data_IF_673334574633
#
_entry.id   IF_673334574633
#
_cell.length_a   1.000
_cell.length_b   1.000
_cell.length_c   1.000
_cell.angle_alpha   90.00
_cell.angle_beta   90.00
_cell.angle_gamma   90.00
#
_symmetry.space_group_name_H-M   'P 1'
#
loop_
_entity.id
_entity.type
_entity.pdbx_description
1 polymer ?
#
# COMPACT_ATOMS: atom_id res chain seq x y z
N UNK A 1 35.08 9.76 19.25
CA UNK A 1 34.04 9.84 20.00
C UNK A 1 33.18 9.05 18.97
N UNK A 2 32.20 8.03 19.00
CA UNK A 2 31.35 8.01 18.16
C UNK A 2 30.14 8.77 18.13
N UNK A 3 29.65 9.09 16.89
CA UNK A 3 28.83 9.89 16.66
C UNK A 3 27.83 9.23 17.53
N UNK A 4 26.83 10.79 18.56
CA UNK A 4 25.77 10.24 18.78
C UNK A 4 24.81 9.55 17.89
N UNK A 5 23.95 8.16 18.41
CA UNK A 5 23.13 7.53 18.04
C UNK A 5 21.71 8.39 17.42
N UNK A 6 20.86 8.12 16.73
CA UNK A 6 19.18 8.89 16.73
C UNK A 6 18.84 9.44 17.66
N UNK A 7 18.45 10.22 17.97
CA UNK A 7 17.43 10.70 19.00
C UNK A 7 15.83 10.05 18.89
N UNK A 8 15.56 9.74 19.85
CA UNK A 8 14.10 8.94 19.99
C UNK A 8 13.45 10.48 20.41
N UNK A 9 11.86 10.41 20.06
CA UNK A 9 11.06 11.02 20.91
C UNK A 9 10.88 10.91 21.84
N UNK A 10 10.55 11.95 23.18
CA UNK A 10 10.10 11.36 24.40
C UNK A 10 8.66 10.81 24.82
N UNK A 11 9.30 10.04 25.20
CA UNK A 11 7.26 9.09 25.64
C UNK A 11 6.11 10.44 26.15
N UNK A 12 6.49 11.45 26.54
CA UNK A 12 5.71 12.32 26.99
C UNK A 12 5.16 13.50 25.94
N UNK A 13 5.80 13.21 24.67
CA UNK A 13 5.66 14.48 23.80
C UNK A 13 5.03 13.51 22.89
N UNK A 14 5.19 11.88 22.52
CA UNK A 14 4.02 11.35 21.93
C UNK A 14 2.64 10.99 22.17
N UNK A 15 2.76 11.15 23.88
CA UNK A 15 1.53 11.01 24.35
C UNK A 15 0.61 12.74 24.71
N UNK A 16 1.31 13.32 24.82
CA UNK A 16 0.95 15.03 24.44
C UNK A 16 0.72 15.15 22.97
N UNK A 17 1.11 14.71 21.92
CA UNK A 17 0.52 14.70 20.50
C UNK A 17 -0.96 14.04 20.25
N UNK A 18 -0.62 12.62 20.92
CA UNK A 18 -1.90 11.90 20.71
C UNK A 18 -2.90 12.45 21.01
N UNK A 19 -2.78 12.66 22.22
CA UNK A 19 -4.39 13.57 23.57
C UNK A 19 -4.71 14.59 22.21
N UNK A 20 -3.82 15.99 21.83
CA UNK A 20 -3.79 16.79 21.16
C UNK A 20 -4.43 16.32 19.85
N UNK A 21 -3.69 15.39 19.18
CA UNK A 21 -4.38 15.14 18.11
C UNK A 21 -6.14 14.11 18.13
N UNK A 22 -6.68 13.86 19.33
CA UNK A 22 -7.82 12.72 19.59
C UNK A 22 -8.66 14.03 20.09
N UNK A 23 -8.67 15.16 20.32
CA UNK A 23 -9.16 16.26 20.80
C UNK A 23 -9.75 17.09 19.31
N UNK A 24 -8.46 17.35 18.54
CA UNK A 24 -9.08 17.88 17.13
C UNK A 24 -9.91 16.94 16.49
N UNK A 25 -9.34 15.37 16.30
CA UNK A 25 -10.28 14.88 15.69
C UNK A 25 -11.93 14.42 16.34
N UNK A 26 -12.12 14.59 17.78
CA UNK A 26 -12.67 14.20 18.19
C UNK A 26 -14.12 15.74 18.24
N UNK A 27 -13.58 16.98 17.58
CA UNK A 27 -14.27 18.13 17.18
C UNK A 27 -14.23 19.45 18.42
N UNK A 28 -13.84 18.97 19.60
CA UNK A 28 -13.44 19.80 21.07
C UNK A 28 -12.38 21.27 20.12
N UNK A 29 -11.89 21.41 19.31
CA UNK A 29 -11.51 22.12 18.33
C UNK A 29 -12.16 22.02 16.78
N UNK A 30 -12.63 22.70 16.46
CA UNK A 30 -13.32 22.68 14.97
C UNK A 30 -12.32 23.35 14.27
N UNK A 31 -12.02 22.96 12.81
CA UNK A 31 -11.37 23.39 12.21
C UNK A 31 -11.91 25.15 12.28
N UNK A 32 -10.64 25.83 11.50
CA UNK A 32 -10.40 27.16 11.69
C UNK A 32 -10.39 27.58 13.22
N UNK A 33 -10.58 27.25 13.96
CA UNK A 33 -10.51 27.71 15.05
C UNK A 33 -8.79 27.62 16.18
N UNK A 34 -9.15 28.90 17.14
CA UNK A 34 -7.51 28.91 17.52
C UNK A 34 -7.15 28.06 18.24
N UNK A 35 -6.19 27.47 18.96
CA UNK A 35 -5.72 26.58 20.24
C UNK A 35 -5.43 27.22 21.11
N UNK A 36 -5.79 26.98 22.58
CA UNK A 36 -5.30 27.46 23.35
C UNK A 36 -3.73 27.77 23.14
N UNK A 37 -3.47 28.45 24.07
CA UNK A 37 -1.87 28.77 24.15
C UNK A 37 -1.13 27.43 24.94
N UNK A 38 0.39 27.58 24.52
CA UNK A 38 1.30 26.37 25.14
C UNK A 38 1.38 26.35 27.01
N UNK A 39 1.24 27.37 27.30
CA UNK A 39 1.16 27.57 28.61
C UNK A 39 -0.73 26.68 29.48
N UNK A 40 -1.44 26.98 28.53
CA UNK A 40 -2.83 26.47 28.98
C UNK A 40 -2.85 25.24 28.79
N UNK A 41 -2.29 24.26 27.71
CA UNK A 41 -2.16 23.34 26.72
C UNK A 41 -1.36 22.48 28.28
N UNK A 42 -0.34 22.77 28.19
CA UNK A 42 0.64 22.49 29.35
C UNK A 42 0.28 22.13 30.70
N UNK A 43 -0.32 23.25 31.28
CA UNK A 43 -1.16 23.14 32.30
C UNK A 43 -2.59 22.13 32.35
N UNK A 44 -3.53 22.21 31.33
CA UNK A 44 -3.94 20.97 31.05
C UNK A 44 -3.92 19.77 30.94
N UNK A 45 -2.49 19.22 30.61
CA UNK A 45 -1.96 18.11 30.28
C UNK A 45 -0.92 17.43 31.24
N UNK A 46 -0.72 18.63 32.39
CA UNK A 46 0.53 18.15 33.23
C UNK A 46 1.61 17.71 32.38
N UNK A 47 2.51 18.29 31.46
CA UNK A 47 3.10 18.22 31.21
C UNK A 47 4.36 19.70 30.85
N UNK A 48 5.46 19.61 30.44
CA UNK A 48 6.25 20.96 30.32
C UNK A 48 6.02 21.42 28.86
N UNK A 49 5.97 23.10 29.25
CA UNK A 49 5.82 23.96 27.33
C UNK A 49 6.65 23.21 26.45
N UNK A 50 7.83 23.03 26.49
CA UNK A 50 8.63 21.88 25.68
C UNK A 50 8.16 21.25 24.87
N UNK A 51 7.13 19.97 25.88
CA UNK A 51 6.35 19.24 25.18
C UNK A 51 5.33 19.47 24.37
N UNK A 52 4.71 20.55 24.85
CA UNK A 52 3.69 20.85 24.27
C UNK A 52 4.18 21.64 22.93
N UNK A 53 4.93 22.24 23.02
CA UNK A 53 5.18 22.86 21.67
C UNK A 53 5.75 21.88 20.77
N UNK A 54 6.96 20.80 21.36
CA UNK A 54 7.28 19.75 20.11
C UNK A 54 5.86 18.97 19.80
N UNK A 55 5.08 18.67 20.78
CA UNK A 55 3.77 18.15 19.86
C UNK A 55 2.54 19.10 18.99
N UNK A 56 2.66 20.21 19.74
CA UNK A 56 1.90 20.81 18.31
C UNK A 56 2.91 21.43 17.35
N UNK A 57 4.28 21.53 17.25
CA UNK A 57 5.41 20.96 15.98
C UNK A 57 5.06 19.54 14.75
N UNK A 58 4.40 18.81 15.59
CA UNK A 58 4.68 17.64 14.87
C UNK A 58 3.11 17.54 14.71
N UNK A 59 2.31 17.82 15.37
CA UNK A 59 0.70 17.95 14.41
C UNK A 59 0.60 19.13 13.07
N UNK A 60 1.49 20.23 13.84
CA UNK A 60 1.27 20.96 12.36
C UNK A 60 2.54 20.25 11.00
N UNK A 61 3.38 19.54 11.32
CA UNK A 61 4.17 18.85 10.36
C UNK A 61 2.71 17.65 9.51
N UNK A 62 2.08 17.15 10.32
CA UNK A 62 1.04 15.84 9.99
C UNK A 62 -0.04 17.10 9.39
N UNK A 63 0.01 18.44 8.64
CA UNK A 63 -0.80 18.75 8.45
C UNK A 63 -2.26 19.63 9.35
N UNK A 64 -2.46 19.31 10.33
CA UNK A 64 -3.81 19.44 11.43
C UNK A 64 -3.78 20.56 12.04
N UNK A 65 -2.65 21.08 12.29
CA UNK A 65 -2.23 23.08 12.51
C UNK A 65 -1.70 24.06 11.75
N UNK A 66 -1.77 25.14 11.63
CA UNK A 66 -0.66 25.74 11.21
C UNK A 66 -0.75 27.28 12.25
N UNK A 67 0.85 27.38 11.94
CA UNK A 67 0.98 28.64 13.26
C UNK A 67 0.58 30.06 12.31
N UNK A 68 0.27 31.29 12.66
CA UNK A 68 0.08 32.19 12.40
C UNK A 68 0.84 33.52 13.30
N UNK A 69 1.75 34.50 12.48
CA UNK A 69 3.15 35.08 13.19
C UNK A 69 2.12 36.19 14.22
N UNK A 70 1.84 35.99 15.82
CA UNK A 70 1.30 37.22 16.04
C UNK A 70 -0.61 36.71 16.50
N UNK A 71 -1.02 35.67 15.67
CA UNK A 71 -2.14 35.44 16.09
C UNK A 71 -2.20 34.16 16.58
N UNK A 72 -0.84 33.36 16.81
CA UNK A 72 -1.52 31.99 17.26
C UNK A 72 -1.79 30.63 16.37
N UNK A 73 -2.04 29.55 16.91
CA UNK A 73 -1.98 28.27 16.21
C UNK A 73 -3.15 27.95 15.76
N UNK A 74 -3.75 27.94 14.48
CA UNK A 74 -4.91 26.93 14.21
C UNK A 74 -5.44 25.74 13.86
N UNK A 75 -6.51 25.37 13.83
CA UNK A 75 -6.76 23.91 13.52
C UNK A 75 -7.00 24.69 12.16
N UNK A 76 -6.49 23.09 11.15
CA UNK A 76 -6.82 23.58 9.77
C UNK A 76 -7.25 22.47 9.00
N UNK A 77 -7.01 21.20 9.57
CA UNK A 77 -7.91 20.43 9.43
C UNK A 77 -8.10 19.51 10.68
N UNK A 78 -9.30 18.21 10.81
CA UNK A 78 -9.66 17.23 11.98
C UNK A 78 -9.31 15.69 11.79
N UNK A 79 -8.64 15.65 10.36
CA UNK A 79 -7.87 13.96 10.81
C UNK A 79 -6.75 14.40 9.64
N UNK A 80 -5.59 13.70 10.32
CA UNK A 80 -4.53 13.70 9.43
C UNK A 80 -4.88 12.97 8.24
N UNK A 81 -4.24 13.41 6.85
CA UNK A 81 -4.61 12.82 5.36
C UNK A 81 -3.93 11.09 6.01
N UNK A 82 -4.40 10.54 6.29
CA UNK A 82 -3.74 9.16 6.38
C UNK A 82 -3.14 8.45 5.49
N UNK A 83 -2.05 8.45 5.28
CA UNK A 83 -1.34 7.88 4.28
C UNK A 83 -2.02 6.81 3.21
N UNK A 84 -2.09 7.20 1.76
CA UNK A 84 -2.65 5.38 1.21
C UNK A 84 -1.85 3.96 1.72
N UNK A 85 -0.33 3.79 1.87
CA UNK A 85 -0.35 2.58 2.32
C UNK A 85 -0.77 2.10 3.81
N UNK A 86 -1.63 2.99 5.09
CA UNK A 86 -2.27 2.64 6.06
C UNK A 86 -3.89 2.56 5.70
N UNK A 87 -4.01 3.26 4.87
CA UNK A 87 -5.82 3.01 4.28
C UNK A 87 -5.87 1.52 3.39
N UNK A 88 -5.29 1.25 2.33
CA UNK A 88 -4.64 0.13 2.02
C UNK A 88 -4.94 -1.08 2.62
N UNK A 89 -3.98 -1.35 3.57
CA UNK A 89 -3.98 -2.47 4.79
C UNK A 89 -5.02 -2.49 5.45
N UNK A 90 -5.78 -1.23 5.67
CA UNK A 90 -7.34 -1.40 6.66
C UNK A 90 -8.46 -1.65 6.08
N UNK A 91 -8.44 -1.54 4.21
CA UNK A 91 -9.48 -1.89 3.72
C UNK A 91 -9.58 -3.10 3.40
N UNK A 92 -10.52 -3.98 2.71
CA UNK A 92 -11.22 -4.96 2.53
C UNK A 92 -10.41 -5.67 1.36
N UNK A 93 -10.06 -6.59 1.64
CA UNK A 93 -8.72 -7.06 0.54
C UNK A 93 -9.91 -6.67 -1.15
N UNK A 94 -11.11 -7.39 -0.90
CA UNK A 94 -12.25 -7.31 -2.17
C UNK A 94 -12.18 -6.09 -2.51
N UNK A 95 -11.74 -4.68 -2.05
CA UNK A 95 -12.04 -3.36 -2.70
C UNK A 95 -10.86 -2.95 -3.17
N UNK A 96 -9.54 -3.52 -2.55
CA UNK A 96 -8.06 -3.52 -2.90
C UNK A 96 -7.99 -4.37 -4.28
N UNK A 97 -8.26 -5.31 -4.43
CA UNK A 97 -8.42 -5.92 -5.83
C UNK A 97 -9.24 -5.81 -7.30
N UNK A 98 -10.38 -4.75 -6.82
CA UNK A 98 -10.89 -4.15 -7.65
C UNK A 98 -10.40 -3.63 -8.35
N UNK A 99 -9.68 -2.16 -7.47
CA UNK A 99 -8.44 -1.17 -7.68
C UNK A 99 -7.47 -1.65 -8.37
N UNK A 100 -6.78 -2.69 -8.03
CA UNK A 100 -5.75 -3.41 -8.73
C UNK A 100 -6.40 -4.20 -9.92
N UNK A 101 -7.93 -4.10 -10.43
CA UNK A 101 -7.67 -5.04 -11.67
C UNK A 101 -7.68 -3.86 -12.58
N UNK A 102 -7.78 -2.37 -12.08
CA UNK A 102 -8.25 -1.24 -13.36
C UNK A 102 -6.71 -0.91 -13.86
N UNK A 103 -5.68 -1.29 -12.80
CA UNK A 103 -4.25 -0.52 -13.14
C UNK A 103 -3.66 -1.50 -13.92
N UNK A 104 -3.51 -3.52 -13.36
CA UNK A 104 -3.61 -4.44 -13.59
C UNK A 104 -3.69 -4.64 -15.48
N UNK A 105 -5.04 -4.50 -16.09
CA UNK A 105 -5.42 -4.63 -17.01
C UNK A 105 -4.73 -3.51 -18.34
N UNK A 106 -4.80 -2.40 -17.71
CA UNK A 106 -4.23 -1.51 -17.98
C UNK A 106 -2.77 -1.25 -18.56
N UNK A 107 -2.12 -2.10 -17.33
CA UNK A 107 -0.68 -2.31 -17.48
C UNK A 107 -0.35 -3.70 -18.25
N UNK A 108 -1.12 -4.49 -18.38
CA UNK A 108 -0.93 -5.51 -19.23
C UNK A 108 -0.90 -5.54 -20.67
N UNK A 109 -1.72 -4.42 -21.06
CA UNK A 109 -2.13 -3.41 -22.68
C UNK A 109 -1.02 -2.72 -22.61
N UNK A 110 -0.92 -1.78 -21.75
CA UNK A 110 0.74 -1.35 -22.27
C UNK A 110 1.87 -2.04 -22.58
N UNK A 111 2.14 -3.13 -21.93
CA UNK A 111 3.01 -4.01 -21.73
C UNK A 111 3.09 -5.09 -23.20
N UNK A 112 1.67 -5.32 -23.74
CA UNK A 112 2.25 -5.80 -24.83
C UNK A 112 2.14 -4.76 -26.14
N UNK A 113 2.15 -3.29 -25.90
CA UNK A 113 2.35 -2.02 -26.54
C UNK A 113 4.20 -2.03 -26.67
N UNK A 114 4.58 -1.79 -25.44
CA UNK A 114 5.79 -0.89 -25.34
C UNK A 114 7.09 -2.21 -24.55
N UNK A 115 6.70 -3.49 -24.15
CA UNK A 115 7.62 -4.59 -24.11
C UNK A 115 8.91 -4.65 -25.04
N UNK A 116 10.04 -4.88 -24.13
CA UNK A 116 11.42 -4.56 -25.06
C UNK A 116 11.82 -6.04 -24.85
N UNK A 117 12.97 -6.79 -25.24
CA UNK A 117 13.86 -8.28 -24.87
C UNK A 117 14.04 -8.44 -23.82
N UNK A 118 14.37 -7.23 -22.92
CA UNK A 118 14.75 -7.21 -21.57
C UNK A 118 13.23 -7.73 -20.82
N UNK A 119 12.27 -6.91 -21.07
CA UNK A 119 11.35 -7.33 -20.51
C UNK A 119 10.60 -8.62 -20.50
N UNK A 120 10.94 -9.41 -21.92
CA UNK A 120 10.27 -10.58 -22.35
C UNK A 120 11.51 -11.64 -21.53
N UNK A 121 12.54 -11.21 -21.39
CA UNK A 121 13.03 -12.03 -20.75
C UNK A 121 12.81 -12.29 -19.02
N UNK A 122 12.89 -11.05 -18.58
CA UNK A 122 11.91 -10.75 -16.93
C UNK A 122 10.17 -11.53 -16.94
N UNK A 123 9.75 -11.51 -17.94
CA UNK A 123 8.70 -12.30 -17.69
C UNK A 123 8.59 -13.94 -17.84
N UNK A 124 9.46 -14.61 -18.62
CA UNK A 124 9.93 -15.28 -18.45
C UNK A 124 10.39 -16.10 -17.25
N UNK A 125 11.73 -15.11 -16.92
CA UNK A 125 11.91 -15.61 -15.76
C UNK A 125 11.02 -15.84 -14.81
N UNK A 126 10.27 -14.64 -14.36
CA UNK A 126 8.90 -15.02 -13.21
C UNK A 126 8.34 -15.98 -13.37
N UNK A 127 7.73 -16.30 -14.69
CA UNK A 127 6.76 -17.71 -14.86
C UNK A 127 7.59 -18.79 -14.11
N UNK A 128 8.80 -18.58 -14.85
CA UNK A 128 9.71 -19.87 -14.23
C UNK A 128 10.16 -19.83 -12.92
N UNK A 129 10.04 -18.76 -12.22
CA UNK A 129 10.39 -18.81 -10.67
C UNK A 129 8.91 -18.97 -9.77
N UNK A 130 8.02 -18.95 -10.43
CA UNK A 130 6.67 -19.25 -9.98
C UNK A 130 6.11 -20.24 -10.06
N UNK A 131 6.78 -21.37 -11.20
CA UNK A 131 6.51 -22.77 -11.66
C UNK A 131 7.53 -23.24 -10.32
N UNK A 132 8.50 -22.87 -10.18
CA UNK A 132 9.51 -23.64 -8.88
C UNK A 132 8.93 -23.34 -7.73
N UNK A 133 8.69 -22.15 -7.16
CA UNK A 133 7.66 -21.66 -6.02
C UNK A 133 6.72 -22.57 -5.78
N UNK A 134 5.93 -23.13 -7.28
CA UNK A 134 4.38 -23.83 -7.29
C UNK A 134 4.98 -25.10 -6.41
N UNK A 135 6.42 -25.91 -6.99
CA UNK A 135 6.82 -27.18 -6.65
C UNK A 135 6.79 -27.25 -5.03
N UNK A 136 7.19 -25.71 -4.44
CA UNK A 136 7.67 -26.12 -3.18
C UNK A 136 6.69 -25.77 -2.26
N UNK A 137 7.11 -25.93 -0.97
CA UNK A 137 5.71 -26.26 0.63
C UNK A 137 5.39 -25.49 0.96
N UNK A 138 6.24 -23.67 0.79
CA UNK A 138 6.03 -22.63 1.43
C UNK A 138 4.95 -22.18 0.63
N UNK A 139 3.76 -21.50 0.62
CA UNK A 139 2.85 -20.21 0.35
C UNK A 139 3.12 -19.56 0.26
N UNK A 140 3.73 -18.70 1.42
CA UNK A 140 4.22 -17.23 1.23
C UNK A 140 5.40 -16.80 -0.15
N UNK A 141 6.54 -18.31 -0.16
CA UNK A 141 7.28 -18.07 -1.17
C UNK A 141 6.60 -18.49 -2.79
N UNK A 142 5.89 -19.04 -2.64
CA UNK A 142 4.52 -19.01 -3.88
C UNK A 142 3.69 -18.05 -4.26
N UNK A 143 3.24 -16.89 -3.23
CA UNK A 143 2.63 -15.43 -3.34
C UNK A 143 3.56 -14.59 -3.59
N UNK A 144 4.90 -14.69 -3.15
CA UNK A 144 5.80 -13.57 -3.84
C UNK A 144 6.30 -14.02 -4.97
N UNK A 145 6.12 -15.25 -5.79
CA UNK A 145 6.87 -15.24 -6.84
C UNK A 145 5.76 -15.34 -7.71
N UNK A 146 4.44 -15.22 -7.60
CA UNK A 146 3.28 -14.70 -7.92
C UNK A 146 3.24 -12.90 -8.34
N UNK A 147 3.14 -12.16 -7.46
CA UNK A 147 3.57 -11.15 -7.34
C UNK A 147 4.41 -10.49 -7.98
N UNK A 148 5.62 -11.04 -8.26
CA UNK A 148 6.79 -10.86 -8.94
C UNK A 148 6.33 -10.88 -10.88
N UNK A 149 5.63 -11.98 -10.96
CA UNK A 149 4.97 -12.02 -12.89
C UNK A 149 4.20 -11.02 -12.78
N UNK A 150 3.46 -10.56 -11.68
CA UNK A 150 2.77 -8.99 -12.04
C UNK A 150 3.14 -7.68 -12.02
N UNK A 151 4.21 -7.98 -11.20
CA UNK A 151 5.34 -6.86 -11.11
C UNK A 151 5.95 -6.59 -12.27
N UNK A 152 6.39 -7.70 -13.16
CA UNK A 152 7.29 -8.16 -14.62
C UNK A 152 6.05 -7.07 -15.42
N UNK A 153 4.97 -7.46 -15.30
CA UNK A 153 3.87 -7.54 -16.47
C UNK A 153 3.44 -5.69 -16.32
N UNK A 154 4.20 -4.95 -14.89
CA UNK A 154 3.31 -3.69 -14.73
C UNK A 154 4.89 -3.23 -15.08
N UNK A 155 6.08 -3.13 -14.96
CA UNK A 155 7.48 -2.68 -15.31
C UNK A 155 7.23 -2.77 -17.17
N UNK A 156 7.12 -3.66 -17.54
CA UNK A 156 7.31 -4.03 -19.20
C UNK A 156 5.85 -2.78 -19.56
N UNK A 157 5.05 -1.92 -18.89
CA UNK A 157 4.15 -1.41 -19.31
C UNK A 157 5.25 0.10 -19.63
N UNK A 158 6.17 0.22 -19.22
CA UNK A 158 6.90 1.56 -18.97
C UNK A 158 6.56 2.52 -18.26
N UNK A 159 5.70 2.46 -17.36
CA UNK A 159 4.68 3.62 -17.01
C UNK A 159 5.10 3.79 -15.43
N UNK A 160 6.14 4.97 -14.73
CA UNK A 160 6.41 4.81 -13.59
C UNK A 160 5.45 5.11 -12.36
N UNK A 161 4.07 5.87 -12.72
CA UNK A 161 3.29 5.93 -11.63
C UNK A 161 2.75 4.40 -11.70
N UNK A 162 2.21 3.81 -13.14
CA UNK A 162 1.51 2.08 -12.48
C UNK A 162 2.60 1.47 -11.97
N UNK A 163 3.48 1.87 -11.63
CA UNK A 163 5.01 0.76 -10.95
C UNK A 163 4.79 1.70 -9.62
N UNK A 164 4.48 2.72 -9.26
CA UNK A 164 4.87 3.52 -8.26
C UNK A 164 3.12 3.00 -6.95
N UNK A 165 2.01 3.24 -8.00
CA UNK A 165 0.35 2.39 -8.00
C UNK A 165 0.45 1.12 -7.17
N UNK A 166 1.33 -0.07 -8.15
CA UNK A 166 1.21 -1.56 -8.15
C UNK A 166 2.32 -1.49 -6.59
N UNK A 167 3.18 -0.98 -6.17
CA UNK A 167 3.89 -0.84 -5.52
C UNK A 167 2.94 -1.22 -3.98
N UNK A 168 2.43 0.37 -3.38
CA UNK A 168 1.44 0.37 -3.00
C UNK A 168 0.61 -0.58 -2.30
N UNK A 169 0.04 -1.29 -3.40
CA UNK A 169 -1.30 -2.34 -3.15
C UNK A 169 -0.25 -3.45 -2.62
N UNK A 170 1.37 -3.84 -3.08
CA UNK A 170 1.40 -5.18 -2.77
C UNK A 170 1.81 -5.57 -0.92
N UNK A 171 2.02 -4.46 0.38
CA UNK A 171 1.94 -5.03 1.32
C UNK A 171 0.17 -5.64 1.63
N UNK A 172 -0.97 -4.81 1.41
CA UNK A 172 -2.19 -5.13 1.72
C UNK A 172 -2.56 -6.85 0.83
N UNK A 173 -2.02 -7.03 -0.22
CA UNK A 173 -2.36 -8.03 -0.83
C UNK A 173 -1.50 -9.18 -0.69
N UNK A 174 -0.28 -8.99 -0.20
CA UNK A 174 0.62 -10.34 0.20
C UNK A 174 -0.08 -11.13 0.91
N UNK A 175 -0.02 -10.41 2.26
CA UNK A 175 -1.09 -10.71 3.46
C UNK A 175 -2.33 -11.97 3.08
N UNK A 176 -3.06 -11.60 2.44
CA UNK A 176 -4.38 -11.81 1.90
C UNK A 176 -4.52 -13.16 1.13
N UNK A 177 -3.45 -13.16 0.25
CA UNK A 177 -3.09 -13.54 -0.77
C UNK A 177 -2.80 -14.95 0.33
N UNK A 178 -1.71 -15.26 0.92
CA UNK A 178 -0.88 -16.68 1.57
C UNK A 178 -2.35 -16.73 2.73
N UNK A 179 -3.41 -15.99 3.22
CA UNK A 179 -4.29 -16.25 3.98
C UNK A 179 -5.54 -17.29 2.88
N UNK A 180 -5.83 -16.38 2.03
CA UNK A 180 -6.02 -17.24 1.10
C UNK A 180 -5.96 -18.51 0.29
N UNK A 181 -5.02 -18.85 -0.30
CA UNK A 181 -3.88 -19.94 -0.92
C UNK A 181 -4.02 -20.77 0.62
N UNK A 182 -3.64 -20.69 1.60
CA UNK A 182 -3.83 -21.33 3.18
C UNK A 182 -5.44 -21.99 2.96
N UNK A 183 -5.96 -20.86 3.53
CA UNK A 183 -7.27 -21.58 3.70
C UNK A 183 -8.55 -22.31 3.02
N UNK A 184 -7.55 -22.14 1.52
CA UNK A 184 -8.58 -22.78 0.31
C UNK A 184 -8.23 -23.77 0.49
N UNK A 185 -6.84 -23.83 0.60
CA UNK A 185 -5.80 -25.48 -0.01
C UNK A 185 -5.87 -25.44 -1.41
N UNK A 186 -5.38 -24.03 -1.94
CA UNK A 186 -5.42 -24.12 -3.24
C UNK A 186 -4.36 -25.16 -3.84
N UNK A 187 -2.95 -25.11 -3.35
CA UNK A 187 -2.09 -25.89 -3.17
C UNK A 187 -2.13 -27.23 -3.44
N UNK A 188 -2.98 -27.74 -2.67
CA UNK A 188 -3.04 -29.07 -2.20
C UNK A 188 -3.37 -29.86 -3.28
N UNK A 189 -3.86 -29.75 -4.21
CA UNK A 189 -4.90 -30.36 -5.84
C UNK A 189 -3.95 -29.63 -6.93
N UNK A 190 -3.69 -28.67 -7.08
CA UNK A 190 -2.75 -28.25 -8.22
C UNK A 190 -1.55 -27.10 -7.08
N UNK A 191 -0.34 -27.22 -7.22
CA UNK A 191 0.87 -26.74 -6.98
C UNK A 191 1.55 -25.74 -7.56
N UNK A 192 0.49 -25.56 -8.80
CA UNK A 192 0.94 -24.39 -10.04
C UNK A 192 -0.33 -23.89 -10.26
N UNK A 193 -1.36 -23.58 -9.46
CA UNK A 193 -2.61 -23.11 -8.96
C UNK A 193 -2.47 -21.39 -9.74
N UNK A 194 -3.46 -21.43 -10.73
CA UNK A 194 -3.41 -20.47 -11.81
C UNK A 194 -2.36 -20.16 -12.86
N UNK A 195 -1.43 -21.12 -13.26
CA UNK A 195 -0.10 -21.11 -14.12
C UNK A 195 -0.91 -21.10 -15.04
N UNK A 196 -1.94 -21.42 -15.78
CA UNK A 196 -2.50 -21.43 -17.03
C UNK A 196 -3.01 -20.06 -17.34
N UNK A 197 -3.17 -19.49 -16.28
CA UNK A 197 -3.80 -17.92 -16.66
C UNK A 197 -2.66 -16.66 -16.81
N UNK A 198 -1.95 -17.02 -15.96
CA UNK A 198 -0.92 -16.38 -15.62
C UNK A 198 0.52 -16.50 -17.01
N UNK A 199 0.53 -17.68 -17.68
CA UNK A 199 1.02 -17.97 -19.06
C UNK A 199 0.26 -17.46 -20.26
N UNK A 200 -1.06 -17.50 -20.05
CA UNK A 200 -2.11 -16.83 -21.11
C UNK A 200 -1.79 -15.38 -21.10
N UNK A 201 -1.48 -14.42 -19.93
CA UNK A 201 -1.19 -12.89 -20.22
C UNK A 201 0.14 -13.38 -21.14
N UNK A 202 0.85 -13.45 -20.16
CA UNK A 202 2.49 -13.13 -20.38
C UNK A 202 2.82 -13.74 -22.12
N UNK A 203 1.87 -14.79 -23.15
CA UNK A 203 1.94 -15.18 -23.95
C UNK A 203 1.36 -13.81 -25.06
N UNK A 204 0.06 -13.37 -24.27
CA UNK A 204 -0.30 -12.62 -25.04
C UNK A 204 0.71 -11.07 -25.28
N UNK A 205 1.33 -10.93 -24.16
CA UNK A 205 2.07 -9.73 -23.98
C UNK A 205 3.22 -9.85 -25.41
N UNK A 206 4.05 -11.09 -24.75
CA UNK A 206 4.77 -11.78 -26.09
C UNK A 206 4.44 -11.18 -27.75
N UNK A 207 3.02 -12.05 -27.54
CA UNK A 207 2.74 -11.95 -29.20
C UNK A 207 2.39 -10.34 -29.35
N UNK A 208 2.78 -9.31 -28.46
CA UNK A 208 2.16 -8.04 -28.87
C UNK A 208 0.79 -7.96 -28.87
N UNK A 209 0.12 -8.71 -28.41
CA UNK A 209 -1.36 -8.41 -28.56
C UNK A 209 -2.36 -7.86 -27.35
N UNK A 210 -2.13 -6.86 -27.39
CA UNK A 210 -2.75 -5.91 -26.00
C UNK A 210 -4.55 -6.32 -25.58
N UNK A 211 -5.34 -6.45 -26.41
CA UNK A 211 -6.64 -7.01 -26.09
C UNK A 211 -6.75 -8.16 -25.33
N UNK A 212 -5.62 -8.85 -25.90
CA UNK A 212 -5.93 -10.32 -25.48
C UNK A 212 -5.08 -10.36 -24.00
N UNK A 213 -4.45 -9.35 -23.68
CA UNK A 213 -3.04 -9.19 -22.73
C UNK A 213 -4.25 -8.44 -21.54
N UNK A 214 -5.55 -7.87 -21.82
CA UNK A 214 -5.91 -7.32 -20.94
C UNK A 214 -7.25 -8.30 -20.77
N UNK A 215 -7.78 -8.98 -21.07
CA UNK A 215 -8.46 -10.04 -21.04
C UNK A 215 -8.07 -10.99 -20.56
N UNK A 216 -7.23 -11.79 -20.60
CA UNK A 216 -5.67 -12.71 -19.94
C UNK A 216 -5.90 -12.17 -18.32
N UNK A 217 -5.04 -10.61 -18.23
CA UNK A 217 -5.16 -10.40 -16.74
C UNK A 217 -6.46 -10.17 -16.04
N UNK A 218 -7.34 -9.88 -16.87
CA UNK A 218 -8.74 -9.59 -16.08
C UNK A 218 -9.74 -10.54 -15.70
N UNK A 219 -9.73 -11.74 -16.41
CA UNK A 219 -10.07 -13.09 -16.18
C UNK A 219 -9.41 -13.61 -14.94
N UNK A 220 -8.11 -13.52 -14.83
CA UNK A 220 -7.26 -14.12 -13.99
C UNK A 220 -7.18 -13.79 -12.62
N UNK A 221 -7.56 -12.04 -12.45
CA UNK A 221 -7.84 -11.69 -11.47
C UNK A 221 -9.18 -11.66 -10.83
N UNK A 222 -10.46 -11.92 -11.80
CA UNK A 222 -11.47 -11.65 -12.01
C UNK A 222 -12.00 -12.76 -10.84
N UNK A 223 -11.00 -14.32 -11.27
CA UNK A 223 -10.95 -15.62 -10.79
C UNK A 223 -10.76 -15.42 -9.41
N UNK A 224 -9.69 -14.70 -9.03
CA UNK A 224 -8.85 -14.90 -7.53
C UNK A 224 -10.09 -13.77 -6.55
N UNK A 225 -10.95 -12.68 -7.36
CA UNK A 225 -11.74 -11.72 -6.67
C UNK A 225 -13.02 -12.51 -6.21
N UNK A 226 -13.26 -13.87 -7.02
CA UNK A 226 -15.04 -14.42 -6.77
C UNK A 226 -14.21 -15.41 -5.77
N UNK A 227 -12.94 -15.94 -5.57
CA UNK A 227 -12.57 -16.91 -4.44
C UNK A 227 -12.70 -15.64 -3.25
N UNK A 228 -11.91 -14.77 -2.98
CA UNK A 228 -11.74 -13.95 -2.03
C UNK A 228 -13.30 -13.30 -1.50
N UNK A 229 -14.48 -13.13 -2.25
CA UNK A 229 -15.76 -13.14 -1.77
C UNK A 229 -16.79 -14.54 -1.25
N UNK A 230 -16.12 -15.15 -1.68
CA UNK A 230 -16.25 -16.65 -1.33
C UNK A 230 -16.48 -17.12 -0.12
N UNK A 231 -14.06 -16.75 0.45
CA UNK A 231 -13.43 -17.05 1.47
C UNK A 231 -14.66 -16.52 2.50
#
# INVERSE_FOLDING_TARGET
>A
MPPPGPLRPSPLVEQATSHLRARITEGHWPVGTKLPGETTLARELGVGRSTVREAVRTLATLGLLRSRQGAGVFVVADHVAEEWPVRLRRASVTDVYEVRMLIEVQAARLAARRRTDEDLTALDAALTARLKAGAGVDDADFVDADIAVHRAVVAAAHNPVLTDLFAEFVPALRQALIDLVDLLGLRRQDPHHGHTGHRALVTAIVAGNPERAAEAAQAELEATLTRLRGA
#
